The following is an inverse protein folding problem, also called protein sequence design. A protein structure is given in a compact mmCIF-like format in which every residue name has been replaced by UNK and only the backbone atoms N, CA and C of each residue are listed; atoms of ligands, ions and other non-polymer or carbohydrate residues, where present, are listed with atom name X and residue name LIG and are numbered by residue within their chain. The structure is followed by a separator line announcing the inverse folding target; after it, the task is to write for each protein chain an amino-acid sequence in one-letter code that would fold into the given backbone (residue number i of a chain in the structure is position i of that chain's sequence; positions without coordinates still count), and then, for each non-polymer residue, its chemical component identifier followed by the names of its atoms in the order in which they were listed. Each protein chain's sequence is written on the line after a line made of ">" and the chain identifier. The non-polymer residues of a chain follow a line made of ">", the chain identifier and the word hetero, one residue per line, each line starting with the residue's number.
data_IF_056135072507
#
_entry.id   IF_056135072507
#
_cell.length_a   1.000
_cell.length_b   1.000
_cell.length_c   1.000
_cell.angle_alpha   90.00
_cell.angle_beta   90.00
_cell.angle_gamma   90.00
#
_symmetry.space_group_name_H-M   'P 1'
#
loop_
_entity.id
_entity.type
_entity.pdbx_description
1 polymer ?
#
# COMPACT_ATOMS: atom_id res chain seq x y z
N UNK A 1 -2.79 -10.60 -0.60
CA UNK A 1 -3.00 -9.58 0.26
C UNK A 1 -4.20 -8.59 -0.40
N UNK A 2 -5.30 -7.81 -0.02
CA UNK A 2 -5.44 -6.38 -0.06
C UNK A 2 -4.86 -5.72 0.38
N UNK A 3 -4.41 -4.75 -0.99
CA UNK A 3 -3.64 -3.61 -0.94
C UNK A 3 -4.59 -1.94 -1.79
N UNK A 4 -3.94 -1.09 -0.97
CA UNK A 4 -4.50 0.53 -1.63
C UNK A 4 -3.64 0.85 -2.74
N UNK A 5 -3.70 0.63 -3.64
CA UNK A 5 -2.54 1.28 -5.22
C UNK A 5 -3.18 2.62 -6.08
N UNK A 6 -2.13 3.05 -6.76
CA UNK A 6 -2.50 4.05 -7.59
C UNK A 6 -1.46 3.55 -9.30
N UNK A 7 -2.25 3.99 -10.06
CA UNK A 7 -1.69 3.44 -11.52
C UNK A 7 -1.27 4.72 -12.28
N UNK A 8 -1.84 5.39 -11.53
CA UNK A 8 -1.57 7.06 -12.26
C UNK A 8 -1.11 7.78 -11.00
N UNK A 9 -0.92 9.27 -11.36
CA UNK A 9 -0.72 10.51 -10.50
C UNK A 9 -1.70 11.52 -10.33
N UNK A 10 -2.32 11.15 -9.50
CA UNK A 10 -3.21 12.36 -8.87
C UNK A 10 -3.94 12.61 -7.58
N UNK A 11 -5.41 12.95 -7.34
CA UNK A 11 -5.69 13.14 -6.05
C UNK A 11 -6.68 11.67 -5.57
N UNK A 12 -7.35 12.02 -4.46
CA UNK A 12 -7.36 10.49 -4.04
C UNK A 12 -8.84 9.64 -4.73
N UNK A 13 -8.87 10.32 -5.71
CA UNK A 13 -9.82 9.71 -7.04
C UNK A 13 -9.08 8.83 -7.68
N UNK A 14 -7.85 8.53 -7.75
CA UNK A 14 -6.78 7.62 -8.27
C UNK A 14 -6.63 6.19 -7.09
N UNK A 15 -6.65 6.12 -6.48
CA UNK A 15 -6.89 4.99 -5.41
C UNK A 15 -7.46 4.44 -6.10
N UNK A 16 -6.89 2.80 -5.81
CA UNK A 16 -7.95 1.75 -6.27
C UNK A 16 -7.44 0.79 -5.21
N UNK A 17 -8.62 0.05 -4.69
CA UNK A 17 -8.43 -1.54 -3.83
C UNK A 17 -7.94 -2.68 -4.74
N UNK A 18 -6.86 -3.30 -4.70
CA UNK A 18 -6.29 -4.66 -5.39
C UNK A 18 -5.93 -5.55 -4.86
N UNK A 19 -6.14 -6.93 -5.33
CA UNK A 19 -5.96 -7.85 -4.97
C UNK A 19 -4.31 -8.09 -5.40
N UNK A 20 -3.31 -8.33 -4.16
CA UNK A 20 -1.96 -9.00 -4.86
C UNK A 20 -0.90 -10.05 -4.20
N UNK A 21 -0.61 -10.46 -4.71
CA UNK A 21 0.12 -12.04 -4.41
C UNK A 21 0.67 -11.35 -2.51
N UNK A 22 0.68 -12.51 -1.60
CA UNK A 22 1.27 -11.98 -0.53
C UNK A 22 3.17 -12.07 -0.92
N UNK A 23 3.47 -10.76 -0.47
CA UNK A 23 4.76 -10.73 -0.13
C UNK A 23 6.15 -11.75 0.63
N UNK A 24 6.50 -12.55 0.20
CA UNK A 24 8.03 -13.31 0.62
C UNK A 24 9.09 -12.62 0.90
N UNK A 25 9.76 -12.40 2.72
CA UNK A 25 10.52 -11.51 3.31
C UNK A 25 11.70 -12.14 2.66
N UNK A 26 13.03 -11.42 1.96
CA UNK A 26 14.16 -11.92 1.85
C UNK A 26 14.88 -11.56 3.10
N UNK A 27 16.64 -12.43 3.00
CA UNK A 27 17.16 -12.12 4.31
C UNK A 27 17.27 -10.74 4.82
N UNK A 28 16.80 -10.52 5.66
CA UNK A 28 17.07 -8.62 6.66
C UNK A 28 15.53 -8.53 6.52
N UNK A 29 15.10 -8.55 5.95
CA UNK A 29 13.56 -8.25 6.41
C UNK A 29 12.37 -8.93 7.13
N UNK A 30 11.21 -8.06 7.33
CA UNK A 30 10.08 -8.70 8.44
C UNK A 30 9.03 -8.63 7.15
N UNK A 31 8.26 -9.54 7.36
CA UNK A 31 6.99 -9.92 6.59
C UNK A 31 5.80 -9.00 7.95
N UNK A 32 5.47 -8.23 7.59
CA UNK A 32 3.90 -7.90 8.65
C UNK A 32 3.31 -7.73 8.10
N UNK A 33 2.02 -8.31 9.38
CA UNK A 33 0.42 -7.97 8.76
C UNK A 33 -0.23 -6.71 9.12
N UNK A 34 -0.47 -6.00 8.36
CA UNK A 34 -0.63 -4.27 8.24
C UNK A 34 -2.32 -4.96 9.16
N UNK A 35 -2.15 -4.36 10.63
CA UNK A 35 -3.56 -4.28 10.89
C UNK A 35 -4.39 -2.65 10.75
N UNK A 36 -3.57 -2.01 10.83
CA UNK A 36 -4.14 -0.32 10.56
C UNK A 36 -2.84 0.68 9.96
N UNK A 37 -3.18 1.02 9.28
CA UNK A 37 -2.45 2.19 8.94
C UNK A 37 -2.68 3.71 8.92
N UNK A 38 -2.04 4.72 8.81
CA UNK A 38 -2.23 6.08 8.87
C UNK A 38 -2.03 7.36 7.42
N UNK A 39 -2.78 8.00 7.63
CA UNK A 39 -2.32 9.25 6.55
C UNK A 39 -2.13 10.41 7.07
N UNK A 40 -0.66 10.85 6.46
CA UNK A 40 0.17 11.95 6.37
C UNK A 40 -0.42 13.05 5.51
N UNK A 41 -0.12 14.11 5.71
CA UNK A 41 -0.11 15.04 4.72
C UNK A 41 0.60 15.03 3.42
N UNK A 42 1.95 14.11 3.52
CA UNK A 42 2.94 13.64 2.24
C UNK A 42 1.85 13.28 1.18
N UNK A 43 1.27 11.81 1.95
CA UNK A 43 0.19 10.84 1.05
C UNK A 43 -0.59 11.57 -0.24
N UNK A 44 -0.96 13.24 0.23
CA UNK A 44 -1.92 13.91 -1.04
C UNK A 44 -1.13 14.75 -2.12
N UNK A 45 0.37 14.34 -2.05
CA UNK A 45 0.95 15.62 -2.75
C UNK A 45 1.34 15.09 -3.68
#
# INVERSE_FOLDING_TARGET
>A
MRAVTQNTVGGPDVLVIADRPDPAPKAGEVLVRVSAAGINPVDGA
#
